data_IF_336079614009
#
_entry.id   IF_336079614009
#
_cell.length_a   1.000
_cell.length_b   1.000
_cell.length_c   1.000
_cell.angle_alpha   90.00
_cell.angle_beta   90.00
_cell.angle_gamma   90.00
#
_symmetry.space_group_name_H-M   'P 1'
#
loop_
_entity.id
_entity.type
_entity.pdbx_description
1 polymer ?
#
# COMPACT_ATOMS: atom_id res chain seq x y z
N UNK A 1 -8.49 4.57 6.74
CA UNK A 1 -7.06 5.51 6.52
C UNK A 1 -7.39 5.90 8.08
N UNK A 2 -7.71 7.14 8.05
CA UNK A 2 -7.96 8.02 8.56
C UNK A 2 -8.24 7.71 10.44
N UNK A 3 -8.81 7.22 10.20
CA UNK A 3 -9.30 6.47 12.04
C UNK A 3 -8.17 5.77 12.25
N UNK A 4 -7.78 4.76 11.49
CA UNK A 4 -7.19 4.04 11.81
C UNK A 4 -5.31 4.50 12.13
N UNK A 5 -5.05 5.70 11.35
CA UNK A 5 -4.29 6.37 11.55
C UNK A 5 -3.43 6.68 13.12
N UNK A 6 -3.97 7.38 14.19
CA UNK A 6 -4.15 7.45 15.43
C UNK A 6 -3.79 6.46 16.55
N UNK A 7 -4.16 4.93 15.67
CA UNK A 7 -4.26 3.57 16.32
C UNK A 7 -2.69 3.44 16.06
N UNK A 8 -2.13 3.21 15.06
CA UNK A 8 -1.23 2.57 14.30
C UNK A 8 0.09 3.74 15.02
N UNK A 9 -0.43 5.13 15.10
CA UNK A 9 0.77 5.67 15.95
C UNK A 9 1.63 5.46 17.20
N UNK A 10 0.04 5.29 17.99
CA UNK A 10 0.21 4.60 19.72
C UNK A 10 0.81 3.38 19.69
N UNK A 11 0.22 2.61 18.56
CA UNK A 11 1.46 0.77 18.55
C UNK A 11 2.84 1.30 18.71
N UNK A 12 3.39 2.15 17.36
CA UNK A 12 4.73 2.65 17.16
C UNK A 12 5.49 2.83 18.12
N UNK A 13 4.54 3.84 18.78
CA UNK A 13 4.88 4.52 20.04
C UNK A 13 5.40 3.56 21.23
N UNK A 14 4.73 2.41 21.12
CA UNK A 14 4.53 1.10 22.17
C UNK A 14 5.81 0.06 21.54
N UNK A 15 5.87 0.06 21.14
CA UNK A 15 6.37 -1.43 19.87
C UNK A 15 7.46 -1.03 18.97
N UNK A 16 7.68 0.08 18.66
CA UNK A 16 8.58 0.35 17.49
C UNK A 16 7.82 0.72 16.24
N UNK A 17 8.50 1.73 15.27
CA UNK A 17 7.75 1.63 14.48
C UNK A 17 8.00 0.49 13.00
N UNK A 18 9.10 -0.22 13.44
CA UNK A 18 9.43 -1.32 12.21
C UNK A 18 8.37 -2.40 12.30
N UNK A 19 8.02 -3.01 13.41
CA UNK A 19 7.23 -3.84 14.00
C UNK A 19 5.71 -3.35 13.62
N UNK A 20 5.46 -2.52 13.50
CA UNK A 20 4.05 -1.91 13.50
C UNK A 20 3.15 -2.09 12.21
N UNK A 21 4.71 -1.59 11.56
CA UNK A 21 4.82 -1.32 10.33
C UNK A 21 4.78 -2.66 9.23
N UNK A 22 5.31 -3.25 9.76
CA UNK A 22 5.64 -5.13 9.20
C UNK A 22 3.86 -5.78 9.11
N UNK A 23 3.42 -5.18 10.58
CA UNK A 23 1.84 -6.26 10.90
C UNK A 23 1.16 -5.49 9.86
N UNK A 24 1.12 -3.99 9.67
CA UNK A 24 0.32 -3.66 8.69
C UNK A 24 0.44 -3.99 7.08
N UNK A 25 1.43 -4.34 6.95
CA UNK A 25 1.99 -4.90 5.66
C UNK A 25 1.60 -5.81 5.37
N UNK A 26 1.75 -7.02 6.39
CA UNK A 26 0.70 -8.45 6.68
C UNK A 26 -0.66 -8.33 5.96
N UNK A 27 -1.44 -7.11 6.91
CA UNK A 27 -2.43 -7.17 7.23
C UNK A 27 -2.67 -6.71 5.66
N UNK A 28 -2.30 -6.11 5.08
CA UNK A 28 -2.78 -5.57 3.30
C UNK A 28 -2.92 -6.75 2.86
N UNK A 29 -1.44 -7.30 2.88
CA UNK A 29 -1.55 -9.12 1.89
C UNK A 29 -2.27 -9.82 1.95
N UNK A 30 -2.87 -9.75 3.45
CA UNK A 30 -4.22 -10.55 3.42
C UNK A 30 -5.58 -10.45 3.02
N UNK A 31 -5.41 -8.65 3.36
CA UNK A 31 -6.72 -8.16 2.46
C UNK A 31 -6.88 -8.43 1.67
N UNK A 32 -5.90 -8.51 0.85
CA UNK A 32 -6.05 -8.27 -0.49
C UNK A 32 -6.03 -9.44 -1.33
N UNK A 33 -5.28 -10.55 -0.69
CA UNK A 33 -5.57 -12.18 -0.91
C UNK A 33 -6.83 -12.86 -0.81
N UNK A 34 -7.85 -11.86 0.16
CA UNK A 34 -9.29 -12.54 0.38
C UNK A 34 -9.73 -11.78 -0.91
N UNK A 35 -9.23 -10.61 -1.63
CA UNK A 35 -10.06 -9.65 -2.39
C UNK A 35 -10.39 -10.49 -3.99
N UNK A 36 -8.77 -11.38 -4.22
CA UNK A 36 -9.22 -12.43 -4.87
C UNK A 36 -9.81 -13.08 -4.94
N UNK A 37 -10.80 -13.75 -3.96
CA UNK A 37 -11.26 -14.73 -3.54
C UNK A 37 -12.78 -14.50 -4.14
N UNK A 38 -13.25 -13.14 -4.10
CA UNK A 38 -14.78 -12.66 -3.84
C UNK A 38 -15.04 -12.62 -4.96
N UNK A 39 -16.49 -13.02 -4.83
CA UNK A 39 -17.23 -13.91 -6.18
C UNK A 39 -18.60 -12.14 -6.17
N UNK A 40 -19.15 -12.44 -7.45
CA UNK A 40 -20.20 -11.61 -7.46
C UNK A 40 -21.63 -11.63 -6.25
N UNK A 41 -21.71 -10.63 -5.35
CA UNK A 41 -22.45 -11.17 -4.16
C UNK A 41 -21.73 -10.75 -2.84
N UNK A 42 -21.02 -11.18 -2.75
CA UNK A 42 -20.03 -10.99 -1.33
C UNK A 42 -19.95 -9.60 -1.02
N UNK A 43 -20.77 -8.87 -1.38
CA UNK A 43 -20.93 -7.07 -0.65
C UNK A 43 -20.47 -7.17 1.17
N UNK A 44 -20.88 -8.06 1.82
CA UNK A 44 -20.06 -7.69 3.35
C UNK A 44 -19.07 -8.09 3.06
N UNK A 45 -17.91 -9.13 2.43
CA UNK A 45 -16.92 -9.45 2.49
C UNK A 45 -15.94 -8.64 1.98
N UNK A 46 -16.25 -7.73 0.69
CA UNK A 46 -15.70 -6.23 -0.07
C UNK A 46 -15.52 -5.52 0.88
N UNK A 47 -16.58 -5.06 1.53
CA UNK A 47 -16.72 -4.31 2.80
C UNK A 47 -15.87 -4.28 3.70
N UNK A 48 -15.48 -5.33 4.39
CA UNK A 48 -14.26 -5.53 5.30
C UNK A 48 -13.01 -5.58 4.85
N UNK A 49 -12.63 -6.42 3.79
CA UNK A 49 -11.57 -6.23 3.11
C UNK A 49 -11.20 -4.66 2.50
N UNK A 50 -12.19 -3.60 2.55
CA UNK A 50 -11.65 -2.22 1.84
C UNK A 50 -11.77 -1.62 3.56
N UNK A 51 -12.25 -2.14 4.83
CA UNK A 51 -11.91 -1.26 5.94
C UNK A 51 -10.45 -2.06 6.05
N UNK A 52 -10.32 -3.23 5.70
CA UNK A 52 -8.95 -3.53 5.92
C UNK A 52 -7.65 -3.09 5.53
N UNK A 53 -7.56 -3.22 4.32
CA UNK A 53 -7.07 -2.60 2.86
C UNK A 53 -6.57 -0.79 3.79
N UNK A 54 -7.98 -0.29 3.73
CA UNK A 54 -7.99 1.33 4.49
C UNK A 54 -7.13 1.24 5.69
N UNK A 55 -7.57 0.69 6.66
CA UNK A 55 -6.34 0.62 8.08
C UNK A 55 -5.27 0.72 7.86
N UNK A 56 -4.77 -0.48 7.03
CA UNK A 56 -2.95 -0.54 6.93
C UNK A 56 -2.61 0.29 5.55
N UNK A 57 -3.33 1.01 5.20
CA UNK A 57 -2.64 2.55 4.32
C UNK A 57 -2.61 3.43 5.23
N UNK A 58 -3.84 3.68 6.19
CA UNK A 58 -3.30 4.55 7.42
C UNK A 58 -1.62 4.19 8.06
N UNK A 59 -1.53 2.97 8.11
CA UNK A 59 0.24 2.62 8.49
C UNK A 59 1.06 3.39 7.48
N UNK A 60 0.61 2.80 6.43
CA UNK A 60 1.71 3.42 5.96
C UNK A 60 2.06 4.64 5.48
N UNK A 61 0.45 5.72 5.64
CA UNK A 61 0.88 6.92 5.43
C UNK A 61 1.16 7.40 6.23
N UNK A 62 1.48 6.90 7.21
CA UNK A 62 1.51 7.52 8.82
C UNK A 62 3.48 7.43 9.02
N UNK A 63 3.37 5.80 9.10
CA UNK A 63 4.60 5.44 9.89
C UNK A 63 5.85 5.77 8.75
N UNK A 64 5.52 5.14 7.31
CA UNK A 64 6.75 5.53 6.58
C UNK A 64 7.48 6.39 6.35
N UNK A 65 6.40 8.12 6.22
CA UNK A 65 7.21 9.30 6.48
C UNK A 65 8.15 9.56 7.91
N UNK A 66 7.14 9.11 8.95
CA UNK A 66 7.77 9.25 10.34
C UNK A 66 9.37 8.45 10.54
N UNK A 67 9.28 7.22 9.86
CA UNK A 67 10.39 6.32 9.93
C UNK A 67 11.60 6.96 9.07
N UNK A 68 11.02 7.58 7.92
CA UNK A 68 12.04 8.34 6.79
C UNK A 68 12.24 9.73 7.18
N UNK A 69 11.57 10.66 8.37
CA UNK A 69 11.84 11.60 8.84
C UNK A 69 13.02 11.55 10.05
N UNK A 70 12.61 10.00 10.83
CA UNK A 70 13.87 9.66 11.94
C UNK A 70 15.17 9.39 11.14
N UNK A 71 14.82 8.62 10.15
CA UNK A 71 16.47 7.99 9.71
C UNK A 71 16.97 9.40 9.09
N UNK A 72 16.34 10.52 8.49
CA UNK A 72 16.93 11.53 7.65
C UNK A 72 17.20 12.79 8.88
N UNK A 73 16.97 12.51 10.06
CA UNK A 73 17.72 13.92 10.76
C UNK A 73 18.69 13.06 11.77
N UNK A 74 19.11 11.76 11.33
CA UNK A 74 20.22 11.46 11.94
C UNK A 74 21.66 11.29 10.49
N UNK A 75 20.90 11.51 9.64
CA UNK A 75 21.80 11.38 8.52
C UNK A 75 22.40 12.73 7.94
N UNK A 76 21.04 13.57 7.96
CA UNK A 76 21.60 14.87 7.05
C UNK A 76 20.98 16.05 7.66
N UNK A 77 21.14 17.22 8.49
CA UNK A 77 20.61 18.49 8.93
C UNK A 77 19.75 18.95 8.09
N UNK A 78 20.18 18.98 6.68
CA UNK A 78 18.82 19.54 5.90
C UNK A 78 17.94 18.52 5.15
N UNK A 79 16.85 18.20 5.98
CA UNK A 79 16.10 17.14 5.56
C UNK A 79 15.42 17.22 4.52
N UNK A 80 15.24 19.01 4.18
CA UNK A 80 14.21 19.63 3.36
C UNK A 80 14.57 18.70 1.76
N UNK A 81 15.66 18.49 1.42
CA UNK A 81 16.07 17.46 0.21
C UNK A 81 15.40 16.72 0.20
N UNK A 82 15.50 15.55 1.14
CA UNK A 82 15.27 14.36 1.51
C UNK A 82 13.48 13.85 1.46
N UNK A 83 12.83 15.38 1.65
CA UNK A 83 11.45 15.40 2.07
C UNK A 83 11.33 15.39 0.31
N UNK A 84 11.52 16.44 -0.51
CA UNK A 84 11.75 16.58 -2.08
C UNK A 84 11.95 15.76 -2.98
N UNK A 85 13.03 15.01 -2.31
CA UNK A 85 13.21 13.44 -3.09
C UNK A 85 11.81 12.42 -3.06
N UNK A 86 11.25 12.53 -1.96
CA UNK A 86 10.62 11.62 -1.42
C UNK A 86 9.12 11.77 -2.45
N UNK A 87 9.27 13.27 -2.26
CA UNK A 87 7.78 13.45 -2.68
C UNK A 87 7.86 13.50 -4.66
N UNK A 88 8.54 13.12 -4.87
CA UNK A 88 9.43 13.09 -6.52
C UNK A 88 8.94 11.57 -6.72
N UNK A 89 9.48 11.27 -5.79
CA UNK A 89 9.61 9.71 -6.45
C UNK A 89 7.68 8.99 -5.77
N UNK A 90 7.22 9.64 -4.88
CA UNK A 90 5.90 9.50 -4.49
C UNK A 90 5.37 9.26 -5.92
N UNK A 91 5.22 10.94 -6.88
CA UNK A 91 4.38 11.27 -7.64
C UNK A 91 4.69 10.63 -9.01
N UNK A 92 6.14 10.04 -9.06
CA UNK A 92 6.16 9.53 -10.26
C UNK A 92 5.74 8.40 -9.91
N UNK A 93 6.12 7.38 -9.37
CA UNK A 93 5.14 6.00 -8.92
C UNK A 93 4.15 6.00 -9.50
N UNK A 94 3.33 7.00 -8.84
CA UNK A 94 1.78 7.26 -9.10
C UNK A 94 1.66 7.15 -10.71
N UNK A 95 2.34 8.21 -11.39
CA UNK A 95 2.24 8.83 -12.68
C UNK A 95 2.20 7.56 -13.51
N UNK A 96 3.50 6.56 -13.07
CA UNK A 96 4.29 5.46 -13.93
C UNK A 96 3.02 4.24 -13.89
N UNK A 97 2.45 4.54 -12.55
CA UNK A 97 1.32 2.91 -12.55
C UNK A 97 0.26 3.78 -13.45
N UNK A 98 -0.45 5.07 -13.62
CA UNK A 98 -1.48 5.29 -14.32
C UNK A 98 -0.89 5.08 -15.81
N UNK A 99 -0.02 5.43 -16.02
CA UNK A 99 0.54 5.25 -17.67
C UNK A 99 0.65 3.53 -18.20
N UNK A 100 1.09 3.13 -17.29
CA UNK A 100 1.06 1.50 -17.38
C UNK A 100 -0.74 0.33 -17.47
N UNK A 101 -1.01 1.23 -16.19
CA UNK A 101 -2.30 0.42 -15.69
C UNK A 101 -3.60 0.81 -17.01
N UNK A 102 -3.56 2.02 -17.22
CA UNK A 102 -4.43 2.49 -17.88
C UNK A 102 -4.90 2.03 -19.27
N UNK A 103 -3.88 1.89 -20.06
CA UNK A 103 -3.93 1.29 -21.35
C UNK A 103 -4.11 -0.14 -21.59
N UNK A 104 -3.50 -1.12 -20.44
CA UNK A 104 -3.66 -2.19 -20.39
C UNK A 104 -5.08 -2.50 -19.67
N UNK A 105 -5.68 -2.11 -19.52
CA UNK A 105 -7.40 -2.08 -18.91
C UNK A 105 -7.91 -1.86 -20.31
N UNK A 106 -7.49 -0.69 -21.12
CA UNK A 106 -8.31 0.11 -21.94
C UNK A 106 -8.13 -1.29 -23.47
N UNK A 107 -6.82 -2.10 -23.25
CA UNK A 107 -6.75 -3.20 -24.50
C UNK A 107 -7.13 -4.08 -23.93
N UNK A 108 -7.55 -4.44 -23.17
CA UNK A 108 -8.55 -5.64 -22.62
C UNK A 108 -9.72 -5.33 -22.70
N UNK A 109 -10.22 -3.99 -23.04
CA UNK A 109 -11.53 -3.99 -23.50
C UNK A 109 -12.50 -3.45 -22.00
N UNK A 110 -11.90 -3.31 -20.86
CA UNK A 110 -12.75 -2.18 -19.51
C UNK A 110 -13.14 -1.20 -19.80
N UNK A 111 -14.30 -1.58 -19.85
CA UNK A 111 -15.06 0.12 -19.73
C UNK A 111 -15.83 0.60 -18.56
N UNK A 112 -15.39 1.51 -17.75
CA UNK A 112 -15.91 1.96 -16.12
C UNK A 112 -17.06 2.15 -16.50
N UNK A 113 -18.37 1.77 -16.14
CA UNK A 113 -19.28 2.05 -15.80
C UNK A 113 -20.46 1.40 -16.75
N UNK A 114 -19.57 0.57 -17.88
CA UNK A 114 -20.36 -0.75 -19.14
C UNK A 114 -20.25 -1.94 -18.90
N UNK A 115 -20.75 -2.65 -19.83
CA UNK A 115 -20.88 -4.18 -19.19
C UNK A 115 -19.16 -4.74 -19.54
N UNK A 116 -18.78 -5.14 -19.07
CA UNK A 116 -17.61 -5.88 -19.23
C UNK A 116 -17.50 -7.19 -19.46
N UNK A 117 -16.60 -7.85 -20.04
CA UNK A 117 -16.12 -9.48 -20.09
C UNK A 117 -15.23 -10.25 -18.88
N UNK A 118 -15.67 -11.33 -18.80
CA UNK A 118 -15.32 -12.03 -17.80
C UNK A 118 -13.62 -11.88 -17.62
N UNK A 119 -12.92 -11.73 -18.79
CA UNK A 119 -11.82 -11.95 -19.24
C UNK A 119 -11.19 -10.57 -18.86
N UNK A 120 -11.81 -9.51 -19.25
CA UNK A 120 -11.72 -8.05 -18.55
C UNK A 120 -11.60 -7.35 -16.81
N UNK A 121 -12.70 -7.89 -16.22
CA UNK A 121 -13.17 -8.41 -14.79
C UNK A 121 -11.73 -9.02 -14.48
N UNK A 122 -11.51 -10.41 -14.67
CA UNK A 122 -10.26 -10.94 -14.54
C UNK A 122 -8.71 -10.00 -14.41
N UNK A 123 -8.46 -9.75 -15.41
CA UNK A 123 -7.53 -8.58 -15.76
C UNK A 123 -7.74 -7.45 -14.81
N UNK A 124 -8.77 -6.55 -14.27
CA UNK A 124 -8.84 -6.01 -12.95
C UNK A 124 -8.51 -6.38 -11.94
N UNK A 125 -9.30 -7.70 -11.75
CA UNK A 125 -8.71 -8.31 -10.01
C UNK A 125 -7.43 -8.54 -9.89
N UNK A 126 -6.69 -8.97 -11.02
CA UNK A 126 -5.68 -9.35 -11.06
C UNK A 126 -4.57 -7.96 -11.04
N UNK A 127 -4.78 -7.00 -11.30
CA UNK A 127 -4.07 -5.85 -11.47
C UNK A 127 -4.18 -5.08 -10.36
N UNK A 128 -5.39 -5.05 -10.01
CA UNK A 128 -6.00 -4.40 -8.60
C UNK A 128 -5.73 -5.34 -7.10
N UNK A 129 -5.49 -6.44 -7.25
CA UNK A 129 -4.99 -7.70 -6.09
C UNK A 129 -3.78 -7.92 -5.94
N UNK A 130 -3.56 -9.00 -6.65
CA UNK A 130 -2.36 -9.35 -7.36
C UNK A 130 -0.98 -8.66 -7.15
N UNK A 131 -0.91 -7.39 -8.21
CA UNK A 131 0.20 -6.73 -8.27
C UNK A 131 0.89 -6.14 -7.06
N UNK A 132 -0.45 -5.55 -6.27
CA UNK A 132 -0.12 -4.67 -5.06
C UNK A 132 0.41 -6.02 -3.96
N UNK A 133 -0.36 -7.33 -3.53
CA UNK A 133 0.66 -8.24 -2.90
C UNK A 133 1.69 -8.16 -3.29
N UNK A 134 2.23 -8.53 -4.92
CA UNK A 134 3.50 -8.50 -5.01
C UNK A 134 4.54 -7.88 -4.40
N UNK A 135 3.65 -6.36 -4.63
CA UNK A 135 5.07 -5.64 -4.32
C UNK A 135 5.17 -5.00 -2.82
N UNK A 136 3.90 -5.18 -2.36
CA UNK A 136 3.91 -5.58 -0.62
C UNK A 136 4.73 -6.40 -0.05
N UNK A 137 4.70 -7.40 -0.66
CA UNK A 137 5.66 -8.55 -0.66
C UNK A 137 7.24 -8.35 -0.41
N UNK A 138 7.27 -8.07 -1.42
CA UNK A 138 8.96 -7.21 -1.69
C UNK A 138 9.10 -6.36 -1.03
N UNK A 139 8.13 -5.13 -0.37
CA UNK A 139 9.00 -4.50 0.53
C UNK A 139 8.78 -4.54 1.97
N UNK A 140 8.00 -5.69 2.19
CA UNK A 140 8.35 -6.50 3.27
C UNK A 140 9.53 -7.45 3.34
N UNK A 141 10.16 -7.45 2.60
CA UNK A 141 11.65 -8.43 2.56
C UNK A 141 12.52 -7.13 2.50
N UNK A 142 12.40 -6.20 1.78
CA UNK A 142 13.05 -5.23 2.21
C UNK A 142 13.18 -4.56 3.17
N UNK A 143 11.64 -4.17 4.12
CA UNK A 143 11.80 -3.65 4.98
C UNK A 143 12.21 -4.89 6.03
N UNK A 144 12.09 -6.26 6.25
CA UNK A 144 13.18 -6.78 7.08
C UNK A 144 14.17 -7.00 7.15
N UNK A 145 15.04 -6.78 5.90
CA UNK A 145 16.52 -6.73 5.99
C UNK A 145 17.10 -5.46 6.16
N UNK A 146 16.07 -4.48 6.52
CA UNK A 146 16.38 -2.78 6.58
C UNK A 146 16.87 -2.41 8.27
N UNK A 147 17.86 -2.10 8.73
CA UNK A 147 18.08 -1.85 9.76
C UNK A 147 17.64 -0.20 10.19
N UNK A 148 15.99 0.01 10.82
CA UNK A 148 15.77 0.59 10.33
C UNK A 148 15.70 1.75 12.46
N UNK A 149 15.76 0.97 13.12
CA UNK A 149 16.63 1.19 14.66
C UNK A 149 17.93 0.47 14.84
N UNK A 150 18.97 1.03 15.13
CA UNK A 150 20.32 0.71 15.95
C UNK A 150 19.30 1.19 17.60
N UNK A 151 19.28 -0.35 18.22
CA UNK A 151 19.02 0.00 19.33
C UNK A 151 20.04 1.10 20.14
#
# INVERSE_FOLDING_TARGET
AAVAAPIWGILAQKYGIKPVLLVAMVLAVFAFAVAITLGSGDTFLFALVCVATGAAMGADLTLLPAAFATRMAEIAPNAAEGFGLWALVSKLSLAFAAVVLLPLLERAGFSSGGENTEASLWLLTLLYAAVPCGLKCLAIALLATTQLEKG
#
